data_IF_085696272033
#
_entry.id   IF_085696272033
#
_cell.length_a   1.000
_cell.length_b   1.000
_cell.length_c   1.000
_cell.angle_alpha   90.00
_cell.angle_beta   90.00
_cell.angle_gamma   90.00
#
_symmetry.space_group_name_H-M   'P 1'
#
loop_
_entity.id
_entity.type
_entity.pdbx_description
1 polymer ?
#
# COMPACT_ATOMS: atom_id res chain seq x y z
N UNK A 1 -40.98 -32.94 27.29
CA UNK A 1 -39.60 -33.35 27.80
C UNK A 1 -39.45 -31.99 26.84
N UNK A 2 -38.60 -30.70 27.22
CA UNK A 2 -38.69 -29.41 26.18
C UNK A 2 -36.93 -29.76 25.84
N UNK A 3 -36.48 -29.47 24.58
CA UNK A 3 -35.12 -29.69 24.33
C UNK A 3 -34.68 -28.09 23.84
N UNK A 4 -33.99 -27.34 24.60
CA UNK A 4 -33.63 -26.05 23.83
C UNK A 4 -32.18 -26.10 23.46
N UNK A 5 -32.38 -25.76 22.20
CA UNK A 5 -31.12 -25.70 21.29
C UNK A 5 -30.06 -24.45 21.33
N UNK A 6 -29.31 -23.98 22.05
CA UNK A 6 -28.46 -23.01 22.18
C UNK A 6 -27.55 -22.64 20.58
N UNK A 7 -28.06 -21.74 19.93
CA UNK A 7 -26.89 -21.36 18.83
C UNK A 7 -25.98 -20.61 19.35
N UNK A 8 -24.50 -20.94 19.30
CA UNK A 8 -24.16 -19.82 19.74
C UNK A 8 -23.41 -19.27 18.33
N UNK A 9 -24.20 -18.40 17.98
CA UNK A 9 -22.96 -17.18 17.26
C UNK A 9 -21.31 -16.83 17.83
N UNK A 10 -20.82 -17.56 17.89
CA UNK A 10 -19.27 -17.13 17.76
C UNK A 10 -19.35 -15.85 16.56
N UNK A 11 -19.25 -15.30 17.40
CA UNK A 11 -18.39 -13.93 16.22
C UNK A 11 -17.09 -13.70 16.64
N UNK A 12 -16.04 -14.24 15.45
CA UNK A 12 -14.97 -14.41 16.05
C UNK A 12 -14.80 -13.27 15.52
N UNK A 13 -14.08 -12.71 16.65
CA UNK A 13 -13.47 -11.18 17.04
C UNK A 13 -12.31 -10.94 15.49
N UNK A 14 -12.81 -10.08 14.34
CA UNK A 14 -11.94 -9.02 13.77
C UNK A 14 -10.95 -8.85 14.16
N UNK A 15 -9.79 -9.24 14.63
CA UNK A 15 -8.64 -9.08 14.55
C UNK A 15 -8.01 -7.61 13.51
N UNK A 16 -8.23 -6.43 13.97
CA UNK A 16 -7.41 -5.74 13.23
C UNK A 16 -6.22 -6.13 12.81
N UNK A 17 -6.12 -6.65 11.34
CA UNK A 17 -4.61 -6.91 11.13
C UNK A 17 -3.34 -5.39 11.15
N UNK A 18 -2.65 -5.23 11.70
CA UNK A 18 -1.49 -5.00 12.02
C UNK A 18 -0.70 -5.12 10.16
N UNK A 19 -1.05 -4.37 9.61
CA UNK A 19 -0.48 -5.06 7.94
C UNK A 19 0.72 -5.43 7.92
N UNK A 20 0.93 -6.67 7.88
CA UNK A 20 1.89 -8.00 7.79
C UNK A 20 3.16 -6.98 6.89
N UNK A 21 3.60 -6.65 7.01
CA UNK A 21 5.32 -6.99 6.03
C UNK A 21 5.04 -7.59 4.91
N UNK A 22 5.56 -7.85 3.58
CA UNK A 22 6.00 -9.02 2.78
C UNK A 22 7.13 -8.39 2.23
N UNK A 23 8.27 -8.82 1.60
CA UNK A 23 9.24 -8.82 0.87
C UNK A 23 9.01 -8.46 -0.20
N UNK A 24 9.59 -7.53 -0.96
CA UNK A 24 9.67 -7.05 -2.36
C UNK A 24 11.02 -6.17 -2.79
N UNK A 25 11.16 -6.96 -4.09
CA UNK A 25 12.90 -7.19 -4.74
C UNK A 25 12.13 -6.20 -5.75
N UNK A 26 12.80 -5.13 -5.82
CA UNK A 26 13.53 -4.46 -7.19
C UNK A 26 14.82 -4.53 -7.63
N UNK A 27 14.90 -5.09 -9.07
CA UNK A 27 16.08 -5.66 -9.74
C UNK A 27 16.47 -4.17 -10.55
N UNK A 28 17.59 -4.42 -10.65
CA UNK A 28 18.35 -3.37 -11.13
C UNK A 28 19.33 -3.95 -11.88
N UNK A 29 20.18 -2.76 -12.92
CA UNK A 29 21.61 -3.12 -13.43
C UNK A 29 22.65 -2.89 -11.87
N UNK A 30 22.26 -2.35 -11.26
CA UNK A 30 23.38 -2.18 -9.57
C UNK A 30 23.08 -3.28 -8.79
N UNK A 31 22.09 -4.34 -8.75
CA UNK A 31 21.78 -4.91 -8.62
C UNK A 31 20.15 -5.03 -7.80
N UNK A 32 19.97 -6.21 -6.66
CA UNK A 32 18.28 -6.26 -6.11
C UNK A 32 18.82 -5.57 -5.13
N UNK A 33 17.49 -4.52 -4.70
CA UNK A 33 16.94 -3.93 -3.78
C UNK A 33 15.65 -4.52 -3.31
N UNK A 34 15.74 -5.11 -1.96
CA UNK A 34 14.43 -5.55 -1.38
C UNK A 34 13.97 -4.46 0.07
N UNK A 35 13.13 -4.40 0.19
CA UNK A 35 12.07 -3.34 0.66
C UNK A 35 11.05 -4.25 1.84
N UNK A 36 10.72 -3.81 2.56
CA UNK A 36 9.46 -4.52 3.64
C UNK A 36 7.97 -3.90 3.09
N UNK A 37 7.28 -4.31 2.43
CA UNK A 37 5.66 -3.33 2.38
C UNK A 37 4.91 -3.95 2.65
N UNK A 38 3.95 -2.70 3.21
CA UNK A 38 2.68 -3.65 3.80
C UNK A 38 1.93 -2.84 2.04
N UNK A 39 0.75 -3.81 2.03
CA UNK A 39 -0.05 -4.24 1.19
C UNK A 39 -1.43 -3.24 1.37
N UNK A 40 -1.97 -2.38 0.58
CA UNK A 40 -2.93 -1.82 0.49
C UNK A 40 -3.46 -2.24 -0.55
N UNK A 41 -4.74 -3.32 -0.42
CA UNK A 41 -5.21 -4.31 -1.60
C UNK A 41 -7.17 -3.82 -1.65
N UNK A 42 -7.88 -3.07 -0.22
CA UNK A 42 -9.04 -2.93 -0.43
C UNK A 42 -9.11 -0.99 -0.83
N UNK A 43 -9.67 -0.60 -1.27
CA UNK A 43 -9.76 0.67 -1.62
C UNK A 43 -10.05 1.68 -0.54
N UNK A 44 -10.13 0.98 0.75
CA UNK A 44 -10.23 2.06 1.53
C UNK A 44 -8.68 2.02 2.20
N UNK A 45 -7.53 0.91 1.94
CA UNK A 45 -6.54 0.83 2.09
C UNK A 45 -5.66 1.68 1.08
N UNK A 46 -6.32 1.94 0.13
CA UNK A 46 -5.13 2.07 -0.71
C UNK A 46 -5.52 4.06 -1.11
N UNK A 47 -6.84 4.28 -0.38
CA UNK A 47 -7.17 5.71 -0.23
C UNK A 47 -6.38 6.29 0.83
N UNK A 48 -6.03 5.53 2.18
CA UNK A 48 -5.53 5.96 3.22
C UNK A 48 -4.36 5.92 3.02
N UNK A 49 -3.52 5.25 2.13
CA UNK A 49 -1.76 5.26 1.91
C UNK A 49 -1.33 5.36 3.19
N UNK A 50 0.33 5.68 3.16
CA UNK A 50 0.84 6.56 3.90
C UNK A 50 0.19 7.49 5.04
N UNK A 51 -0.86 8.17 5.24
CA UNK A 51 -1.57 9.32 5.69
C UNK A 51 -1.02 9.20 7.11
N UNK A 52 -0.96 10.44 7.65
CA UNK A 52 -0.90 10.30 8.77
C UNK A 52 0.21 9.48 9.72
N UNK A 53 1.58 9.32 8.98
CA UNK A 53 2.44 8.63 9.25
C UNK A 53 3.59 9.62 9.64
N UNK A 54 4.49 9.47 11.12
CA UNK A 54 5.44 10.39 10.89
C UNK A 54 6.62 9.88 10.60
N UNK A 55 7.00 8.82 10.40
CA UNK A 55 8.00 8.32 9.94
C UNK A 55 7.64 7.03 8.99
N UNK A 56 8.11 6.90 8.15
CA UNK A 56 8.90 5.46 6.95
C UNK A 56 10.49 4.83 7.51
N UNK A 57 10.32 4.09 7.91
CA UNK A 57 11.93 3.42 8.40
C UNK A 57 12.48 3.40 7.06
N UNK A 58 13.58 3.32 6.90
CA UNK A 58 14.39 3.01 5.26
C UNK A 58 14.23 1.43 4.89
N UNK A 59 13.99 1.11 4.15
CA UNK A 59 13.87 -0.13 3.27
C UNK A 59 12.54 -0.36 3.87
N UNK A 60 11.17 0.12 4.16
CA UNK A 60 9.77 0.34 4.03
C UNK A 60 9.27 0.69 3.27
N UNK A 61 8.12 0.76 3.03
CA UNK A 61 6.98 0.78 2.10
C UNK A 61 5.32 0.25 1.81
N UNK A 62 4.73 0.68 1.21
CA UNK A 62 3.62 0.02 1.10
C UNK A 62 3.56 -0.47 -0.42
N UNK A 63 2.88 -1.20 -1.03
CA UNK A 63 2.40 -1.56 -1.96
C UNK A 63 1.19 -1.58 -2.32
N UNK A 64 0.37 -0.78 -3.73
CA UNK A 64 -0.55 -0.97 -3.91
C UNK A 64 -1.17 -1.86 -5.36
N UNK A 65 -1.99 -2.82 -4.72
CA UNK A 65 -2.24 -3.91 -5.34
C UNK A 65 -3.83 -3.60 -6.13
N UNK A 66 -4.02 -3.11 -7.26
CA UNK A 66 -4.92 -2.70 -7.98
C UNK A 66 -5.45 -3.95 -8.51
N UNK A 67 -5.05 -4.97 -8.57
CA UNK A 67 -5.37 -6.20 -9.17
C UNK A 67 -5.39 -6.23 -10.83
N UNK A 68 -5.62 -5.32 -11.40
CA UNK A 68 -6.03 -5.10 -12.92
C UNK A 68 -4.62 -3.66 -13.08
N UNK A 69 -4.64 -3.87 -14.20
CA UNK A 69 -3.46 -2.88 -15.10
C UNK A 69 -4.02 -1.60 -15.48
N UNK A 70 -4.20 -0.59 -14.80
CA UNK A 70 -4.75 0.90 -15.01
C UNK A 70 -4.37 1.75 -14.88
N UNK A 71 -4.63 3.24 -15.31
CA UNK A 71 -3.56 4.37 -15.06
C UNK A 71 -4.03 4.90 -13.75
N UNK A 72 -2.92 4.93 -12.49
CA UNK A 72 -3.04 5.34 -11.50
C UNK A 72 -2.65 6.86 -11.04
N UNK A 73 -3.71 7.71 -9.83
CA UNK A 73 -2.92 8.72 -9.67
C UNK A 73 -2.91 8.85 -8.25
N UNK A 74 -1.93 9.73 -7.99
CA UNK A 74 -1.90 9.84 -6.31
C UNK A 74 -1.73 11.26 -5.87
N UNK A 75 -1.61 11.23 -4.47
CA UNK A 75 -1.63 12.77 -3.92
C UNK A 75 -0.68 12.32 -2.10
N UNK A 76 -0.06 13.58 -2.24
CA UNK A 76 0.14 13.71 -0.45
C UNK A 76 -0.52 14.09 0.14
N UNK A 77 -1.53 14.05 0.15
CA UNK A 77 -2.87 14.69 1.41
C UNK A 77 -2.14 13.87 2.75
N UNK A 78 -2.19 14.47 3.61
CA UNK A 78 -2.07 14.39 5.09
C UNK A 78 -0.93 12.95 4.91
N UNK A 79 -0.05 13.51 4.19
CA UNK A 79 1.35 12.25 4.15
C UNK A 79 2.31 13.50 4.56
N UNK A 80 3.61 13.06 5.60
CA UNK A 80 3.79 13.81 6.50
C UNK A 80 5.29 13.37 5.91
N UNK A 81 5.72 12.47 5.92
CA UNK A 81 6.86 12.13 5.13
C UNK A 81 7.30 12.51 3.29
N UNK A 82 8.41 12.64 3.01
CA UNK A 82 8.43 12.56 1.69
C UNK A 82 8.92 11.38 1.25
N UNK A 83 8.61 10.71 0.09
CA UNK A 83 8.36 9.36 -0.63
C UNK A 83 9.02 9.58 -2.41
N UNK A 84 9.39 8.21 -2.34
CA UNK A 84 9.16 8.14 -3.85
C UNK A 84 8.16 7.25 -4.30
N UNK A 85 7.36 7.52 -5.49
CA UNK A 85 6.45 6.71 -6.09
C UNK A 85 6.80 6.21 -7.39
N UNK A 86 6.80 4.60 -7.17
CA UNK A 86 7.28 3.80 -8.14
C UNK A 86 6.42 3.05 -8.61
N UNK A 87 5.73 3.72 -10.08
CA UNK A 87 4.90 2.74 -10.98
C UNK A 87 5.17 2.06 -11.62
N UNK A 88 4.30 0.72 -11.53
CA UNK A 88 5.21 -0.23 -12.16
C UNK A 88 3.85 -1.50 -13.05
N UNK A 89 4.32 -1.65 -14.21
CA UNK A 89 3.17 -2.16 -15.31
C UNK A 89 2.63 -3.72 -14.77
N UNK A 90 1.95 -4.14 -15.31
CA UNK A 90 1.43 -5.49 -15.40
C UNK A 90 2.15 -6.46 -15.43
N UNK A 91 3.42 -6.28 -16.54
CA UNK A 91 4.59 -7.07 -16.51
C UNK A 91 5.20 -7.01 -15.61
N UNK A 92 5.54 -6.32 -14.59
CA UNK A 92 6.48 -5.80 -13.34
C UNK A 92 7.39 -5.60 -13.70
N UNK A 93 7.59 -4.35 -14.59
CA UNK A 93 8.79 -3.02 -15.18
C UNK A 93 8.05 -2.22 -14.35
N UNK A 94 8.82 -1.50 -13.85
CA UNK A 94 9.17 -0.28 -13.47
C UNK A 94 8.58 0.54 -14.98
N UNK A 95 7.41 1.16 -14.72
CA UNK A 95 6.87 2.35 -15.68
C UNK A 95 7.55 3.72 -15.71
N UNK A 96 7.59 4.19 -14.24
CA UNK A 96 7.79 5.50 -13.89
C UNK A 96 8.13 5.90 -12.28
N UNK A 97 9.67 6.29 -11.74
CA UNK A 97 9.49 6.95 -10.40
C UNK A 97 9.07 8.24 -10.56
N UNK A 98 8.43 8.85 -9.20
CA UNK A 98 8.53 9.93 -9.13
C UNK A 98 9.44 10.31 -7.53
N UNK A 99 10.09 11.20 -7.62
CA UNK A 99 10.81 10.94 -6.72
C UNK A 99 10.61 12.10 -5.97
N UNK A 100 10.93 12.23 -4.71
CA UNK A 100 10.89 13.56 -3.91
C UNK A 100 9.63 14.42 -3.90
N UNK A 101 8.78 13.46 -3.41
CA UNK A 101 7.30 14.02 -3.46
C UNK A 101 6.79 15.13 -2.23
N UNK A 102 6.25 15.88 -2.65
CA UNK A 102 6.06 17.45 -1.72
C UNK A 102 4.86 16.59 -0.97
N UNK A 103 5.76 16.75 1.00
CA UNK A 103 4.23 16.22 1.84
C UNK A 103 3.43 17.40 2.04
N UNK A 104 1.98 16.71 2.58
CA UNK A 104 0.93 17.74 2.45
C UNK A 104 0.10 17.86 1.54
N UNK A 105 1.08 17.93 -0.09
CA UNK A 105 0.42 18.38 -1.23
C UNK A 105 -0.83 17.30 -2.05
N UNK A 106 -1.91 18.05 -2.47
CA UNK A 106 -2.51 18.05 -3.05
C UNK A 106 -2.72 17.76 -4.91
N UNK A 107 -1.63 18.08 -5.20
CA UNK A 107 -1.31 18.09 -6.80
C UNK A 107 -1.29 16.17 -7.24
N UNK A 108 -1.66 16.21 -7.95
CA UNK A 108 -2.02 14.60 -8.58
C UNK A 108 -0.13 14.54 -9.43
N UNK A 109 -0.16 13.45 -9.14
CA UNK A 109 1.13 12.29 -9.08
C UNK A 109 0.42 11.05 -10.57
N UNK A 110 0.16 11.24 -11.50
CA UNK A 110 0.02 10.04 -12.64
C UNK A 110 0.98 9.45 -12.55
N UNK A 111 0.55 8.20 -13.00
CA UNK A 111 1.24 6.93 -13.35
C UNK A 111 2.43 7.26 -14.70
N UNK A 112 1.14 8.03 -15.64
CA UNK A 112 2.04 8.39 -16.86
C UNK A 112 1.59 7.74 -18.12
N UNK A 113 0.83 6.54 -18.12
CA UNK A 113 0.44 5.60 -18.73
C UNK A 113 0.03 4.47 -18.15
#
# INVERSE_FOLDING_TARGET
MLALVAFALLGAPATPSALALEPLEIASKSGVHTFAVEMAVTPEEQAKGLMFRRELPEGQGMLFDFHQEQPAMFWMKNTYVSLDMIFIRGDGRILRIAENTVPLSEALVPSGG
#
